data_IF_151728796411
#
_entry.id   IF_151728796411
#
_cell.length_a   1.000
_cell.length_b   1.000
_cell.length_c   1.000
_cell.angle_alpha   90.00
_cell.angle_beta   90.00
_cell.angle_gamma   90.00
#
_symmetry.space_group_name_H-M   'P 1'
#
loop_
_entity.id
_entity.type
_entity.pdbx_description
1 polymer ?
#
# COMPACT_ATOMS: atom_id res chain seq x y z
N UNK A 1 -5.28 -2.16 53.99
CA UNK A 1 -5.60 -0.30 54.33
C UNK A 1 -6.76 -0.47 52.87
N UNK A 2 -7.71 0.18 52.98
CA UNK A 2 -9.24 -0.16 52.73
C UNK A 2 -9.12 1.56 52.09
N UNK A 3 -9.50 1.92 50.55
CA UNK A 3 -9.75 2.56 50.26
C UNK A 3 -11.32 1.96 49.53
N UNK A 4 -12.04 2.89 49.72
CA UNK A 4 -13.50 2.86 49.36
C UNK A 4 -13.60 3.78 47.97
N UNK A 5 -14.23 3.32 47.69
CA UNK A 5 -15.18 3.49 46.07
C UNK A 5 -16.79 4.58 46.89
N UNK A 6 -16.13 5.65 45.97
CA UNK A 6 -17.60 6.58 45.45
C UNK A 6 -17.87 6.70 44.36
N UNK A 7 -19.33 6.44 44.04
CA UNK A 7 -19.90 6.33 43.32
C UNK A 7 -20.79 8.10 43.16
N UNK A 8 -21.14 8.83 42.26
CA UNK A 8 -22.07 9.89 41.67
C UNK A 8 -21.38 10.61 40.90
N UNK A 9 -21.95 10.60 39.39
CA UNK A 9 -23.30 11.02 39.44
C UNK A 9 -24.07 11.33 38.35
N UNK A 10 -25.26 10.82 37.84
CA UNK A 10 -26.47 10.92 36.53
C UNK A 10 -26.20 12.46 36.28
N UNK A 11 -26.04 12.70 34.84
CA UNK A 11 -27.22 13.88 34.61
C UNK A 11 -27.50 13.22 33.19
N UNK A 12 -29.05 13.60 33.25
CA UNK A 12 -29.43 13.01 31.74
C UNK A 12 -29.55 14.81 30.63
N UNK A 13 -30.08 14.10 29.35
CA UNK A 13 -30.98 15.07 28.87
C UNK A 13 -29.96 15.70 27.68
N UNK A 14 -30.44 16.06 26.24
CA UNK A 14 -31.38 16.64 25.91
C UNK A 14 -31.09 15.95 24.24
N UNK A 15 -32.00 16.06 24.07
CA UNK A 15 -33.09 15.34 22.69
C UNK A 15 -33.43 16.80 21.72
N UNK A 16 -32.38 16.47 20.67
CA UNK A 16 -33.05 17.96 19.80
C UNK A 16 -32.94 17.13 18.37
N UNK A 17 -34.27 16.48 17.74
CA UNK A 17 -34.85 15.95 16.50
C UNK A 17 -35.13 17.52 15.78
N UNK A 18 -34.21 17.62 14.48
CA UNK A 18 -34.38 18.55 13.16
C UNK A 18 -34.71 17.40 12.25
N UNK A 19 -35.99 17.40 11.49
CA UNK A 19 -36.00 17.32 10.51
C UNK A 19 -36.76 18.05 9.30
N UNK A 20 -35.71 18.47 8.23
CA UNK A 20 -36.46 19.23 7.08
C UNK A 20 -35.51 18.93 5.99
N UNK A 21 -35.69 18.31 5.13
CA UNK A 21 -36.44 17.92 3.94
C UNK A 21 -36.05 18.01 2.48
N UNK A 22 -36.91 17.12 1.78
CA UNK A 22 -36.43 16.58 0.59
C UNK A 22 -36.43 17.96 -0.51
N UNK A 23 -35.69 17.70 -1.35
CA UNK A 23 -36.03 18.64 -2.84
C UNK A 23 -35.29 17.54 -3.78
N UNK A 24 -36.23 17.19 -4.62
CA UNK A 24 -36.30 16.52 -6.20
C UNK A 24 -36.62 17.65 -7.21
N UNK A 25 -35.72 17.61 -7.39
CA UNK A 25 -35.59 17.94 -9.20
C UNK A 25 -34.83 17.38 -10.01
N UNK A 26 -35.88 17.25 -10.83
CA UNK A 26 -35.53 16.01 -12.78
C UNK A 26 -35.16 17.41 -13.39
N UNK A 27 -34.28 17.21 -14.25
CA UNK A 27 -33.66 18.21 -15.23
C UNK A 27 -33.92 17.14 -17.03
N UNK A 28 -34.90 17.66 -17.48
CA UNK A 28 -35.01 17.03 -18.51
C UNK A 28 -34.09 17.03 -19.80
N UNK A 29 -34.18 16.08 -20.92
CA UNK A 29 -33.88 15.75 -21.52
C UNK A 29 -33.79 17.08 -22.35
N UNK A 30 -32.48 17.54 -23.47
CA UNK A 30 -33.17 18.36 -24.55
C UNK A 30 -32.04 18.04 -25.78
N UNK A 31 -32.60 16.54 -26.77
CA UNK A 31 -31.84 16.61 -27.85
C UNK A 31 -32.17 18.38 -28.93
N UNK A 32 -30.95 18.40 -29.34
CA UNK A 32 -30.82 18.97 -30.35
C UNK A 32 -29.65 19.39 -31.64
N UNK A 33 -29.63 17.78 -32.09
CA UNK A 33 -29.46 18.24 -33.69
C UNK A 33 -27.99 18.78 -33.91
N UNK A 34 -27.19 17.76 -34.92
CA UNK A 34 -26.80 17.68 -35.77
C UNK A 34 -26.13 18.35 -37.05
N UNK A 35 -24.97 19.27 -37.25
CA UNK A 35 -24.66 19.52 -38.38
C UNK A 35 -23.31 19.16 -38.73
N UNK A 36 -22.93 18.46 -39.54
CA UNK A 36 -22.18 18.15 -40.40
C UNK A 36 -21.15 19.13 -41.03
N UNK A 37 -19.88 19.01 -40.63
CA UNK A 37 -18.44 20.01 -41.40
C UNK A 37 -17.83 19.13 -41.61
N UNK A 38 -17.51 18.41 -43.24
CA UNK A 38 -16.70 18.45 -44.15
C UNK A 38 -15.42 18.18 -43.30
N UNK A 39 -14.64 17.28 -43.73
CA UNK A 39 -13.34 16.37 -43.93
C UNK A 39 -11.96 17.50 -44.63
N UNK A 40 -11.41 18.19 -44.34
CA UNK A 40 -10.22 18.55 -45.08
C UNK A 40 -8.68 17.50 -44.84
N UNK A 41 -8.57 16.83 -45.88
CA UNK A 41 -7.42 16.24 -45.59
C UNK A 41 -6.51 17.43 -45.62
N UNK A 42 -5.95 17.48 -44.37
CA UNK A 42 -4.33 17.76 -44.74
C UNK A 42 -3.05 16.59 -44.64
N UNK A 43 -2.62 16.78 -45.58
CA UNK A 43 -1.06 16.04 -45.78
C UNK A 43 -0.24 16.67 -45.09
N UNK A 44 0.48 15.84 -43.91
CA UNK A 44 1.30 17.10 -43.58
C UNK A 44 2.96 15.86 -43.50
N UNK A 45 3.47 16.04 -44.34
CA UNK A 45 4.69 15.37 -44.51
C UNK A 45 5.50 15.08 -43.54
N UNK A 46 6.05 14.10 -43.27
CA UNK A 46 6.31 13.74 -42.40
C UNK A 46 8.06 14.01 -42.55
N UNK A 47 8.47 15.18 -42.11
CA UNK A 47 9.91 14.87 -41.98
C UNK A 47 10.31 13.80 -40.79
N UNK A 48 11.37 13.46 -40.90
CA UNK A 48 12.16 11.85 -39.92
C UNK A 48 13.20 12.98 -39.45
N UNK A 49 12.40 13.64 -38.04
CA UNK A 49 13.42 13.70 -37.04
C UNK A 49 14.02 12.41 -36.33
N UNK A 50 14.93 11.91 -36.95
CA UNK A 50 15.79 11.40 -35.79
C UNK A 50 16.23 11.70 -34.10
N UNK A 51 15.08 11.33 -33.31
CA UNK A 51 15.01 11.53 -32.18
C UNK A 51 16.62 10.48 -31.68
N UNK A 52 17.47 11.47 -31.00
CA UNK A 52 18.57 10.45 -30.41
C UNK A 52 18.00 10.46 -29.24
N UNK A 53 17.52 8.91 -28.99
CA UNK A 53 17.29 8.54 -27.93
C UNK A 53 18.66 8.22 -27.08
N UNK A 54 19.08 9.07 -26.37
CA UNK A 54 20.31 9.20 -25.45
C UNK A 54 19.55 8.35 -24.27
N UNK A 55 20.49 7.33 -24.11
CA UNK A 55 20.18 5.26 -23.24
C UNK A 55 21.07 6.28 -22.03
N UNK A 56 19.88 6.42 -21.58
CA UNK A 56 19.38 7.17 -19.71
C UNK A 56 20.59 5.65 -19.03
N UNK A 57 21.93 5.64 -18.42
CA UNK A 57 22.26 4.48 -18.14
C UNK A 57 21.74 3.59 -17.30
N UNK A 58 21.47 2.45 -17.97
CA UNK A 58 20.57 1.37 -16.80
C UNK A 58 20.54 1.63 -15.22
N UNK A 59 19.68 2.12 -14.47
CA UNK A 59 19.76 1.25 -12.83
C UNK A 59 20.37 0.16 -12.78
N UNK A 60 21.22 0.42 -12.00
CA UNK A 60 21.99 -1.73 -11.64
C UNK A 60 20.13 -2.20 -10.80
N UNK A 61 19.78 -3.28 -11.55
CA UNK A 61 18.96 -4.14 -11.54
C UNK A 61 19.22 -5.27 -10.75
N UNK A 62 18.35 -5.43 -9.43
CA UNK A 62 18.53 -5.90 -8.41
C UNK A 62 17.57 -7.66 -9.06
N UNK A 63 18.17 -8.81 -9.06
CA UNK A 63 17.59 -9.95 -9.19
C UNK A 63 17.23 -10.51 -7.68
N UNK A 64 17.22 -10.27 -6.91
CA UNK A 64 16.76 -10.60 -5.45
C UNK A 64 15.09 -10.60 -5.17
N UNK A 65 14.46 -11.67 -4.66
CA UNK A 65 12.89 -10.78 -4.24
C UNK A 65 12.72 -9.92 -3.95
N UNK A 66 11.37 -9.62 -3.89
CA UNK A 66 11.55 -8.21 -3.54
C UNK A 66 10.25 -8.17 -2.56
N UNK A 67 9.55 -9.70 -2.75
CA UNK A 67 8.26 -9.41 -1.74
C UNK A 67 8.87 -11.00 -0.73
N UNK A 68 8.38 -10.89 0.50
CA UNK A 68 8.16 -11.31 1.68
C UNK A 68 7.34 -12.22 2.39
N UNK A 69 6.74 -13.59 2.32
CA UNK A 69 5.79 -13.89 2.84
C UNK A 69 6.21 -14.74 4.50
N UNK A 70 5.10 -14.34 5.18
CA UNK A 70 4.91 -14.68 6.07
C UNK A 70 4.24 -15.85 6.67
N UNK A 71 4.04 -16.79 8.01
CA UNK A 71 2.90 -17.65 8.30
C UNK A 71 2.09 -17.14 9.33
N UNK A 72 0.77 -17.72 8.97
CA UNK A 72 -0.38 -17.33 9.87
C UNK A 72 -0.14 -16.24 11.60
N UNK A 73 -0.38 -15.39 11.60
CA UNK A 73 -0.26 -14.65 12.78
C UNK A 73 0.97 -14.62 12.72
N UNK A 74 2.07 -14.25 12.22
CA UNK A 74 3.47 -14.11 12.56
C UNK A 74 4.59 -13.62 12.15
N UNK A 75 5.22 -12.55 12.39
CA UNK A 75 5.90 -11.41 11.66
C UNK A 75 7.89 -12.41 11.88
N UNK A 76 7.64 -13.50 11.51
CA UNK A 76 9.06 -14.38 12.11
C UNK A 76 9.76 -14.13 10.46
N UNK A 77 10.85 -13.31 9.95
CA UNK A 77 11.57 -14.00 8.56
C UNK A 77 11.54 -15.30 8.40
N UNK A 78 11.01 -15.78 7.29
CA UNK A 78 12.02 -17.28 6.66
C UNK A 78 13.12 -17.00 6.32
N UNK A 79 13.59 -18.28 6.09
CA UNK A 79 15.10 -18.84 5.96
C UNK A 79 15.50 -17.97 3.96
N UNK A 80 14.74 -18.21 3.56
CA UNK A 80 14.71 -17.33 2.25
C UNK A 80 14.59 -16.30 1.93
N UNK A 81 13.74 -16.06 2.93
CA UNK A 81 13.42 -14.14 3.28
C UNK A 81 14.71 -13.62 3.69
N UNK A 82 15.61 -14.02 4.46
CA UNK A 82 16.57 -13.34 5.40
C UNK A 82 17.55 -13.43 4.02
N UNK A 83 18.28 -14.57 2.77
CA UNK A 83 19.01 -14.61 2.07
C UNK A 83 18.80 -13.81 1.09
N UNK A 84 17.46 -13.39 0.67
CA UNK A 84 17.03 -12.48 -0.10
C UNK A 84 17.45 -11.13 0.09
N UNK A 85 17.17 -10.92 1.49
CA UNK A 85 17.16 -9.50 2.36
C UNK A 85 19.10 -9.26 2.32
N UNK A 86 19.48 -10.41 2.61
CA UNK A 86 21.21 -9.91 2.96
C UNK A 86 21.78 -9.31 1.47
N UNK A 87 21.56 -9.74 0.22
CA UNK A 87 21.30 -9.47 -0.83
C UNK A 87 20.80 -7.95 -0.81
N UNK A 88 19.79 -7.55 -0.40
CA UNK A 88 19.33 -6.05 -1.12
C UNK A 88 20.07 -5.42 0.34
N UNK A 89 20.47 -5.84 1.46
CA UNK A 89 21.27 -5.14 2.21
C UNK A 89 22.40 -4.54 1.20
N UNK A 90 23.25 -5.24 1.48
CA UNK A 90 24.46 -5.74 0.09
C UNK A 90 24.68 -4.24 -0.76
N UNK A 91 23.45 -4.22 -1.74
CA UNK A 91 23.11 -3.77 -2.81
C UNK A 91 22.83 -2.58 -2.46
N UNK A 92 22.18 -1.73 -1.21
CA UNK A 92 21.72 -0.42 -0.33
C UNK A 92 23.13 -0.16 0.30
N UNK A 93 24.14 -0.75 0.31
CA UNK A 93 25.07 -0.37 1.39
C UNK A 93 26.44 0.50 -0.29
N UNK A 94 26.33 -0.29 -0.90
CA UNK A 94 27.19 0.20 -2.51
C UNK A 94 26.28 1.30 -2.91
N UNK A 95 24.68 1.34 -3.39
CA UNK A 95 23.90 2.19 -4.00
C UNK A 95 22.80 2.41 -3.30
N UNK A 96 23.49 3.86 -1.71
CA UNK A 96 22.62 4.14 -0.83
C UNK A 96 21.50 5.25 -1.61
N UNK A 97 20.36 4.62 -0.90
CA UNK A 97 18.35 5.23 -1.68
C UNK A 97 17.32 4.63 -0.69
N UNK A 98 16.94 5.64 -0.58
CA UNK A 98 15.56 5.17 0.30
C UNK A 98 14.81 3.94 -0.27
N UNK A 99 13.77 3.10 0.51
CA UNK A 99 12.87 2.20 -0.03
C UNK A 99 11.85 1.79 1.10
N UNK A 100 10.79 1.83 0.85
CA UNK A 100 10.05 1.55 1.36
C UNK A 100 9.19 0.46 1.34
N UNK A 101 9.01 -0.24 2.98
CA UNK A 101 8.29 -1.72 3.18
C UNK A 101 7.06 -1.30 3.35
N UNK A 102 6.28 -2.58 2.61
CA UNK A 102 4.38 -2.64 2.53
C UNK A 102 4.48 -3.50 3.23
N UNK A 103 3.91 -3.74 4.41
CA UNK A 103 3.28 -4.68 5.48
C UNK A 103 2.14 -5.12 5.15
N UNK A 104 1.34 -6.01 5.00
CA UNK A 104 0.19 -6.84 4.69
C UNK A 104 -0.16 -7.86 5.58
N UNK A 105 -1.49 -8.03 5.85
CA UNK A 105 -2.09 -9.23 6.36
C UNK A 105 -3.16 -9.92 5.25
N UNK A 106 -3.69 -11.36 6.06
CA UNK A 106 -4.78 -11.64 5.20
C UNK A 106 -6.07 -11.13 6.06
N UNK A 107 -7.18 -11.42 5.41
CA UNK A 107 -8.46 -11.29 5.95
C UNK A 107 -9.23 -10.97 7.32
N UNK A 108 -8.37 -12.15 8.03
CA UNK A 108 -8.53 -12.94 8.98
C UNK A 108 -8.20 -12.07 10.13
N UNK A 109 -9.30 -11.73 10.83
CA UNK A 109 -8.85 -10.40 12.40
C UNK A 109 -10.21 -9.26 12.31
N UNK A 110 -9.35 -8.42 13.15
CA UNK A 110 -9.94 -6.68 12.98
C UNK A 110 -8.96 -6.24 12.41
N UNK A 111 -9.75 -5.27 11.70
CA UNK A 111 -8.78 -4.10 10.46
C UNK A 111 -7.39 -3.87 11.51
N UNK A 112 -7.60 -3.27 13.08
CA UNK A 112 -6.67 -2.66 13.54
C UNK A 112 -5.66 -4.04 13.94
N UNK A 113 -5.87 -5.15 14.55
CA UNK A 113 -5.25 -6.03 14.50
C UNK A 113 -4.39 -6.37 13.22
N UNK A 114 -4.88 -6.62 11.80
CA UNK A 114 -4.06 -6.73 11.14
C UNK A 114 -3.39 -5.46 10.24
N UNK A 115 -3.74 -4.39 10.80
CA UNK A 115 -2.67 -2.99 10.71
C UNK A 115 -1.11 -3.16 11.46
N UNK A 116 -1.71 -3.13 12.72
CA UNK A 116 -0.68 -3.89 13.24
C UNK A 116 0.10 -4.97 13.13
N UNK A 117 -0.45 -5.88 12.67
CA UNK A 117 0.06 -7.29 11.99
C UNK A 117 1.50 -7.08 10.77
N UNK A 118 0.57 -6.11 9.96
CA UNK A 118 1.43 -5.64 9.12
C UNK A 118 2.62 -4.82 9.12
N UNK A 119 2.58 -3.91 9.91
CA UNK A 119 3.57 -2.86 10.71
C UNK A 119 4.46 -3.94 11.54
N UNK A 120 4.46 -4.77 12.34
CA UNK A 120 5.15 -5.97 13.11
C UNK A 120 5.90 -6.50 11.70
N UNK A 121 5.63 -7.12 10.66
CA UNK A 121 6.11 -7.83 9.70
C UNK A 121 6.59 -6.98 9.20
N UNK A 122 6.69 -5.48 8.62
CA UNK A 122 7.45 -4.40 7.86
C UNK A 122 8.98 -4.26 8.76
N UNK A 123 8.75 -3.96 9.99
CA UNK A 123 9.54 -4.21 11.55
C UNK A 123 10.56 -5.07 11.20
N UNK A 124 10.00 -6.24 11.48
CA UNK A 124 10.67 -7.45 11.31
C UNK A 124 11.40 -7.67 9.77
N UNK A 125 11.57 -7.01 8.94
CA UNK A 125 12.49 -6.87 7.63
C UNK A 125 13.36 -5.84 8.07
N UNK A 126 12.75 -4.55 7.88
CA UNK A 126 13.63 -3.23 8.66
C UNK A 126 15.09 -3.83 9.62
N UNK A 127 14.08 -3.93 10.53
CA UNK A 127 15.38 -4.50 11.92
C UNK A 127 16.38 -5.36 11.33
N UNK A 128 16.06 -6.69 10.52
CA UNK A 128 16.81 -8.01 9.85
C UNK A 128 18.41 -6.68 8.85
N UNK A 129 17.43 -5.97 8.09
CA UNK A 129 18.45 -4.68 7.28
C UNK A 129 18.84 -3.83 7.70
N UNK A 130 18.79 -3.45 9.04
CA UNK A 130 19.77 -2.35 9.88
C UNK A 130 20.45 -3.50 10.45
N UNK A 131 20.51 -4.63 11.03
CA UNK A 131 21.31 -5.72 11.32
C UNK A 131 22.50 -5.97 10.17
N UNK A 132 22.19 -6.21 8.84
CA UNK A 132 23.15 -6.44 7.86
C UNK A 132 23.90 -4.97 7.63
N UNK A 133 23.73 -3.45 8.14
CA UNK A 133 24.38 -2.77 7.65
C UNK A 133 23.46 -1.05 7.26
N UNK A 134 22.30 -1.63 6.93
CA UNK A 134 21.52 -0.42 6.54
C UNK A 134 21.07 0.43 7.39
N UNK A 135 21.33 1.77 7.30
CA UNK A 135 21.04 2.93 7.75
C UNK A 135 19.38 2.50 8.23
N UNK A 136 18.85 2.92 9.51
CA UNK A 136 17.59 3.02 9.84
C UNK A 136 16.89 4.55 8.57
N UNK A 137 17.37 5.21 8.45
CA UNK A 137 17.09 6.11 8.00
C UNK A 137 16.29 6.20 6.40
N UNK A 138 16.82 5.10 5.91
CA UNK A 138 16.47 4.82 4.44
C UNK A 138 15.82 3.78 4.37
N UNK A 139 15.12 3.15 5.69
CA UNK A 139 13.69 2.36 5.39
C UNK A 139 12.72 3.09 5.98
N UNK A 140 11.93 3.50 5.45
CA UNK A 140 10.09 3.24 5.80
C UNK A 140 9.42 2.42 5.87
N UNK A 141 8.70 2.05 6.90
CA UNK A 141 7.75 0.96 6.71
C UNK A 141 6.33 1.59 6.80
N UNK A 142 5.14 1.43 6.03
CA UNK A 142 3.89 1.34 6.09
C UNK A 142 3.46 0.31 5.96
N UNK A 143 2.39 0.37 6.76
CA UNK A 143 1.33 -1.23 6.93
C UNK A 143 0.21 -0.76 6.08
N UNK A 144 -0.68 -1.78 5.53
CA UNK A 144 -1.99 -1.61 4.42
C UNK A 144 -2.68 -2.75 5.24
N UNK A 145 -2.37 -3.41 6.50
CA UNK A 145 -3.03 -4.88 7.25
C UNK A 145 -4.14 -5.57 5.90
N UNK A 146 -5.01 -5.48 5.79
CA UNK A 146 -6.00 -5.82 4.93
C UNK A 146 -6.03 -5.42 3.72
N UNK A 147 -5.95 -3.81 3.76
CA UNK A 147 -6.83 -3.56 2.54
C UNK A 147 -6.42 -3.65 1.39
N UNK A 148 -5.06 -3.99 0.94
CA UNK A 148 -4.77 -4.23 0.10
C UNK A 148 -4.08 -5.72 -0.74
N UNK A 149 -4.67 -6.75 -0.27
CA UNK A 149 -4.89 -7.96 -0.79
C UNK A 149 -4.24 -8.04 -2.18
N UNK A 150 -2.94 -8.78 -2.60
CA UNK A 150 -2.34 -9.18 -3.22
C UNK A 150 -3.56 -10.63 -4.10
N UNK A 151 -4.46 -11.19 -3.62
CA UNK A 151 -5.01 -12.17 -3.80
C UNK A 151 -6.83 -11.90 -3.62
N UNK A 152 -7.55 -12.42 -4.11
CA UNK A 152 -8.87 -12.39 -3.61
C UNK A 152 -9.46 -13.79 -3.66
N UNK A 153 -10.11 -13.63 -2.29
CA UNK A 153 -10.61 -14.90 -1.92
C UNK A 153 -10.56 -15.32 -0.34
N UNK A 154 -11.20 -16.24 0.19
CA UNK A 154 -11.21 -16.46 1.55
C UNK A 154 -10.79 -18.26 1.14
N UNK A 155 -9.75 -18.39 0.59
CA UNK A 155 -8.83 -19.51 0.66
C UNK A 155 -7.61 -19.39 1.43
N UNK A 156 -7.15 -20.57 1.53
CA UNK A 156 -5.28 -20.43 2.80
C UNK A 156 -4.49 -19.73 1.66
N UNK A 157 -4.89 -20.57 -0.07
CA UNK A 157 -3.45 -20.08 -1.14
C UNK A 157 -3.83 -18.39 -1.01
N UNK A 158 -5.26 -17.86 -1.51
CA UNK A 158 -5.25 -16.50 -1.53
C UNK A 158 -4.47 -15.91 0.12
N UNK A 159 -5.06 -16.25 0.90
CA UNK A 159 -4.16 -15.79 2.43
C UNK A 159 -3.18 -15.74 2.39
N UNK A 160 -2.31 -17.29 1.64
CA UNK A 160 -0.68 -16.99 1.94
C UNK A 160 -0.48 -15.64 0.99
N UNK A 161 -0.87 -15.86 -0.25
CA UNK A 161 -0.11 -14.57 -1.00
C UNK A 161 -0.49 -12.68 -0.46
N UNK A 162 -1.57 -12.73 0.81
CA UNK A 162 -1.64 -11.53 1.42
C UNK A 162 -0.70 -11.25 2.68
N UNK A 163 -0.14 -12.55 2.96
CA UNK A 163 0.66 -12.21 4.18
C UNK A 163 2.14 -12.20 3.86
N UNK A 164 1.95 -10.63 3.37
CA UNK A 164 3.57 -10.72 2.98
C UNK A 164 4.09 -9.06 3.15
N UNK A 165 5.36 -8.94 2.97
CA UNK A 165 5.85 -7.33 2.80
C UNK A 165 6.84 -6.98 1.71
N UNK A 166 6.38 -6.17 0.96
CA UNK A 166 6.68 -5.88 -0.05
C UNK A 166 7.93 -4.89 -0.40
N UNK A 167 9.28 -4.84 -0.80
CA UNK A 167 10.24 -4.37 -0.87
C UNK A 167 9.85 -2.96 -1.67
N UNK A 168 10.19 -1.60 -2.21
CA UNK A 168 9.73 -0.22 -3.08
C UNK A 168 11.08 0.35 -2.95
#
# INVERSE_FOLDING_TARGET
MNISVTKTGLSALCLSLVLAGCSSTPVEETMSDIEDTTVQTVEVEMESEATVVEEMPAEPTMSAATVFYFDFDKALLKTESRAALVEHAAFLMDNPRSIRLEGHADERGTREYNMALGESRGNAVKEFMVLQGVSPSMIEVISYGEEQAASFGSSDAAWSMNRRVELK
#
